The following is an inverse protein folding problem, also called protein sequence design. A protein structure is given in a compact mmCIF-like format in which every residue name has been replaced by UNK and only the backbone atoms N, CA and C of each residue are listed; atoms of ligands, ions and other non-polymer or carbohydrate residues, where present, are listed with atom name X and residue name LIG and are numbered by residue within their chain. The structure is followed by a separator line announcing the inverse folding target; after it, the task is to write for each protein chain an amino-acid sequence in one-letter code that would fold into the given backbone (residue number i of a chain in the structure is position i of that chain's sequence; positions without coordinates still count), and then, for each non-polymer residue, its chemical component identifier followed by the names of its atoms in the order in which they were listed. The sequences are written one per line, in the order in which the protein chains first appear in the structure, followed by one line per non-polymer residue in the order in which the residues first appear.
data_IF_477866091412
#
_entry.id   IF_477866091412
#
_cell.length_a   1.000
_cell.length_b   1.000
_cell.length_c   1.000
_cell.angle_alpha   90.00
_cell.angle_beta   90.00
_cell.angle_gamma   90.00
#
_symmetry.space_group_name_H-M   'P 1'
#
loop_
_entity.id
_entity.type
_entity.pdbx_description
1 polymer ?
#
# COMPACT_ATOMS: atom_id res chain seq x y z
N UNK A 1 -6.52 11.58 -7.45
CA UNK A 1 -5.55 11.72 -6.78
C UNK A 1 -4.60 10.66 -6.69
N UNK A 2 -3.22 10.65 -7.48
CA UNK A 2 -2.45 9.90 -7.14
C UNK A 2 -1.03 10.02 -5.95
N UNK A 3 -1.20 8.58 -5.82
CA UNK A 3 -0.41 8.71 -3.70
C UNK A 3 0.93 7.84 -4.50
N UNK A 4 2.20 8.57 -4.66
CA UNK A 4 3.45 7.53 -4.87
C UNK A 4 4.16 7.73 -3.94
N UNK A 5 4.73 6.13 -3.38
CA UNK A 5 5.29 5.49 -2.05
C UNK A 5 6.86 5.24 -2.51
N UNK A 6 7.58 5.30 -2.21
CA UNK A 6 8.63 4.75 -2.39
C UNK A 6 8.70 3.65 -0.90
N UNK A 7 8.22 1.81 -2.17
CA UNK A 7 9.05 0.93 -0.87
C UNK A 7 10.00 0.25 -1.41
N UNK A 8 10.11 -0.81 -0.22
CA UNK A 8 11.43 -1.52 -0.47
C UNK A 8 10.72 -3.14 0.06
N UNK A 9 10.91 -4.33 -0.75
CA UNK A 9 10.94 -5.73 -0.25
C UNK A 9 10.54 -5.28 1.32
N UNK A 10 9.81 -6.10 1.83
CA UNK A 10 9.44 -6.21 3.51
C UNK A 10 8.69 -5.02 4.13
N UNK A 11 8.06 -3.92 3.26
CA UNK A 11 7.39 -2.83 3.72
C UNK A 11 5.69 -3.25 3.30
N UNK A 12 5.74 -2.83 4.61
CA UNK A 12 3.33 -3.02 4.62
C UNK A 12 3.31 -1.26 4.29
N UNK A 13 2.33 -1.79 3.71
CA UNK A 13 1.41 -0.47 3.16
C UNK A 13 0.15 -1.10 3.74
N UNK A 14 -1.34 -0.19 4.79
CA UNK A 14 -2.69 -0.45 4.91
C UNK A 14 -3.41 0.42 3.93
N UNK A 15 -4.47 -0.47 3.49
CA UNK A 15 -5.97 0.50 2.49
C UNK A 15 -6.91 -0.27 3.54
N UNK A 16 -7.76 1.09 3.90
CA UNK A 16 -8.72 0.38 4.74
C UNK A 16 -8.51 -0.37 5.89
N UNK A 17 -7.84 -0.22 6.65
CA UNK A 17 -7.42 -1.15 8.17
C UNK A 17 -6.51 -2.45 7.49
N UNK A 18 -6.59 -2.71 5.92
CA UNK A 18 -5.91 -4.09 5.19
C UNK A 18 -4.35 -3.94 4.98
N UNK A 19 -3.37 -4.53 5.90
CA UNK A 19 -2.47 -4.68 5.38
C UNK A 19 -1.65 -5.30 3.78
N UNK A 20 -0.61 -4.65 2.91
CA UNK A 20 -0.61 -5.14 1.71
C UNK A 20 1.04 -5.12 2.05
N UNK A 21 1.56 -6.29 2.36
CA UNK A 21 3.47 -6.32 1.90
C UNK A 21 3.70 -6.24 0.94
N UNK A 22 4.73 -5.88 0.59
CA UNK A 22 5.89 -5.78 -0.77
C UNK A 22 6.98 -7.05 -0.55
N UNK A 23 6.41 -7.80 -0.97
CA UNK A 23 7.38 -9.25 -0.60
C UNK A 23 8.24 -9.63 -1.58
N UNK A 24 8.03 -9.33 -2.48
CA UNK A 24 9.88 -9.18 -3.76
C UNK A 24 9.40 -7.56 -4.59
N UNK A 25 10.74 -7.21 -4.75
CA UNK A 25 10.76 -6.36 -6.35
C UNK A 25 12.05 -6.74 -6.27
N UNK A 26 11.52 -6.60 -8.10
CA UNK A 26 12.79 -7.51 -9.16
C UNK A 26 13.19 -6.11 -9.96
N UNK A 27 14.52 -5.65 -10.23
CA UNK A 27 15.03 -5.28 -11.33
C UNK A 27 13.92 -5.45 -12.95
N UNK A 28 14.42 -4.50 -13.45
CA UNK A 28 14.23 -4.77 -14.98
C UNK A 28 14.89 -6.00 -15.89
N UNK A 29 14.70 -6.97 -16.55
CA UNK A 29 15.09 -8.16 -17.07
C UNK A 29 14.58 -7.75 -18.41
N UNK A 30 16.08 -7.57 -19.03
CA UNK A 30 15.52 -7.53 -20.91
C UNK A 30 14.59 -6.56 -21.10
N UNK A 31 12.91 -7.06 -21.89
CA UNK A 31 12.22 -6.20 -21.83
C UNK A 31 11.27 -6.03 -21.10
N UNK A 32 11.54 -6.56 -19.85
CA UNK A 32 10.81 -6.79 -18.71
C UNK A 32 10.59 -5.14 -18.08
N UNK A 33 10.19 -4.66 -18.14
CA UNK A 33 10.60 -3.58 -16.50
C UNK A 33 10.71 -4.23 -15.26
N UNK A 34 10.39 -2.64 -14.26
CA UNK A 34 10.34 -3.69 -12.98
C UNK A 34 9.16 -3.79 -12.43
N UNK A 35 9.43 -5.23 -11.86
CA UNK A 35 8.20 -5.75 -11.02
C UNK A 35 7.79 -5.90 -9.56
N UNK A 36 6.77 -5.86 -8.72
CA UNK A 36 6.81 -6.39 -7.60
C UNK A 36 5.90 -6.80 -6.99
N UNK A 37 6.00 -8.06 -6.06
CA UNK A 37 5.17 -8.58 -5.69
C UNK A 37 4.53 -7.97 -4.63
N UNK A 38 2.73 -8.06 -3.98
CA UNK A 38 2.42 -8.05 -2.83
C UNK A 38 1.63 -8.47 -2.71
N UNK A 39 1.40 -9.05 -1.39
CA UNK A 39 0.48 -9.91 -0.59
C UNK A 39 -0.50 -9.15 -0.37
N UNK A 40 -1.45 -9.77 0.20
CA UNK A 40 -2.40 -9.43 1.07
C UNK A 40 -2.99 -10.04 2.00
N UNK A 41 -3.13 -9.77 3.42
CA UNK A 41 -3.71 -10.59 4.48
C UNK A 41 -4.42 -11.69 4.60
N UNK A 42 -5.45 -12.08 3.20
CA UNK A 42 -5.74 -13.12 2.98
C UNK A 42 -5.11 -14.49 2.01
N UNK A 43 -3.91 -14.14 1.74
CA UNK A 43 -2.67 -14.44 1.02
C UNK A 43 -2.92 -13.99 -0.39
N UNK A 44 -3.87 -13.84 -0.80
CA UNK A 44 -3.85 -13.46 -2.41
C UNK A 44 -2.40 -12.35 -2.66
N UNK A 45 -1.82 -12.86 -3.95
CA UNK A 45 -1.02 -12.16 -4.39
C UNK A 45 -0.94 -11.43 -5.64
N UNK A 46 -0.66 -9.61 -5.75
CA UNK A 46 -0.79 -9.15 -7.00
C UNK A 46 0.80 -9.10 -8.04
N UNK A 47 1.52 -9.20 -9.15
CA UNK A 47 2.31 -8.99 -9.78
C UNK A 47 2.23 -7.36 -10.29
N UNK A 48 3.21 -6.43 -9.86
CA UNK A 48 2.87 -5.10 -10.64
C UNK A 48 3.99 -5.07 -11.44
N UNK A 49 3.42 -4.28 -12.17
CA UNK A 49 4.36 -3.85 -13.29
C UNK A 49 3.90 -2.05 -14.18
N UNK A 50 4.81 -1.33 -14.30
CA UNK A 50 5.04 0.10 -14.99
C UNK A 50 3.65 -0.08 -16.04
N UNK A 51 3.76 -1.36 -16.77
CA UNK A 51 2.64 -1.63 -17.95
C UNK A 51 1.24 -1.18 -17.77
N UNK A 52 1.34 -2.09 -16.26
CA UNK A 52 -0.53 -2.40 -16.11
C UNK A 52 -0.83 -1.93 -14.16
N UNK A 53 -1.85 -1.50 -14.73
CA UNK A 53 -2.66 -0.87 -13.23
C UNK A 53 -3.73 -2.30 -12.95
N UNK A 54 -3.69 -2.73 -11.52
CA UNK A 54 -4.45 -3.54 -10.99
C UNK A 54 -5.01 -3.31 -9.73
N UNK A 55 -6.62 -3.24 -9.77
CA UNK A 55 -7.51 -3.23 -8.25
C UNK A 55 -6.88 -3.93 -7.55
N UNK A 56 -6.78 -3.84 -6.47
CA UNK A 56 -5.93 -4.33 -5.49
C UNK A 56 -7.12 -4.72 -3.96
N UNK A 57 -7.75 -3.56 -4.22
CA UNK A 57 -9.18 -3.46 -3.44
C UNK A 57 -10.20 -2.79 -4.23
N UNK A 58 -11.14 -3.19 -3.87
CA UNK A 58 -13.02 -1.94 -4.59
C UNK A 58 -12.28 -0.79 -4.35
N UNK A 59 -12.37 -0.41 -5.86
CA UNK A 59 -11.59 1.93 -5.53
C UNK A 59 -10.73 1.85 -5.64
N UNK A 60 -9.46 0.49 -5.68
CA UNK A 60 -8.23 1.06 -4.94
C UNK A 60 -7.58 0.39 -6.31
N UNK A 61 -6.49 1.15 -6.80
CA UNK A 61 -6.14 0.83 -8.01
C UNK A 61 -4.32 0.76 -7.68
N UNK A 62 -3.61 0.08 -7.79
CA UNK A 62 -2.08 0.18 -8.14
C UNK A 62 -1.09 -0.58 -9.08
N UNK A 63 0.04 0.56 -9.43
CA UNK A 63 0.75 0.37 -10.42
C UNK A 63 2.31 0.50 -10.15
N UNK A 64 3.32 0.10 -10.53
CA UNK A 64 4.20 0.47 -10.45
C UNK A 64 4.94 1.47 -11.12
N UNK A 65 5.73 2.48 -10.33
CA UNK A 65 6.10 3.96 -10.86
C UNK A 65 7.48 4.03 -11.90
N UNK A 66 7.64 4.92 -12.54
CA UNK A 66 8.71 4.71 -13.68
C UNK A 66 9.99 4.94 -12.68
N UNK A 67 10.58 5.18 -11.82
CA UNK A 67 11.57 5.79 -10.78
C UNK A 67 12.20 4.47 -9.83
N UNK A 68 13.35 4.44 -9.76
CA UNK A 68 13.50 3.82 -8.68
C UNK A 68 15.22 3.39 -8.52
N UNK A 69 16.02 3.78 -7.56
CA UNK A 69 17.48 3.48 -7.20
C UNK A 69 17.35 2.67 -6.28
N UNK A 70 18.23 2.20 -6.29
CA UNK A 70 18.79 0.93 -4.98
C UNK A 70 18.15 0.38 -4.49
N UNK A 71 17.54 -0.96 -4.92
CA UNK A 71 16.43 -1.49 -4.67
C UNK A 71 15.49 -1.26 -3.58
N UNK A 72 14.79 0.17 -3.79
CA UNK A 72 13.18 0.58 -3.99
C UNK A 72 12.73 0.63 -4.97
N UNK A 73 11.34 0.77 -5.10
CA UNK A 73 10.49 0.58 -6.30
C UNK A 73 9.08 1.91 -5.42
N UNK A 74 8.52 2.48 -6.72
CA UNK A 74 7.97 3.02 -6.60
C UNK A 74 6.24 2.65 -6.56
N UNK A 75 5.12 2.56 -5.57
CA UNK A 75 4.46 2.26 -5.95
C UNK A 75 3.26 2.97 -5.93
N UNK A 76 2.55 3.56 -7.36
CA UNK A 76 1.45 4.00 -7.13
C UNK A 76 0.24 4.08 -7.20
N UNK A 77 -0.51 4.73 -6.30
CA UNK A 77 -1.97 3.92 -5.95
C UNK A 77 -2.97 5.23 -6.05
N UNK A 78 -4.32 4.87 -6.97
CA UNK A 78 -5.26 5.59 -7.29
C UNK A 78 -6.56 5.19 -6.51
N UNK A 79 -6.79 6.11 -5.50
CA UNK A 79 -8.49 5.73 -5.15
C UNK A 79 -8.54 7.27 -4.49
N UNK A 80 -9.81 7.10 -3.78
CA UNK A 80 -10.75 8.05 -2.77
C UNK A 80 -9.76 8.61 -1.78
N UNK A 81 -8.59 10.00 -1.30
CA UNK A 81 -8.34 9.90 -0.45
C UNK A 81 -8.18 9.24 1.09
N UNK A 82 -9.91 9.84 0.98
CA UNK A 82 -10.41 8.92 2.40
C UNK A 82 -10.25 7.45 2.72
N UNK A 83 -10.08 6.94 1.64
CA UNK A 83 -9.40 5.26 1.67
C UNK A 83 -7.96 4.89 1.65
N UNK A 84 -6.89 5.50 1.25
CA UNK A 84 -5.63 5.88 1.38
C UNK A 84 -4.72 6.00 2.72
N UNK A 85 -4.73 4.90 3.00
CA UNK A 85 -4.07 5.34 4.95
C UNK A 85 -2.30 4.23 4.32
N UNK A 86 -1.66 4.95 3.82
CA UNK A 86 -0.57 3.98 3.13
C UNK A 86 0.71 3.66 4.29
N UNK A 87 1.03 3.69 5.29
CA UNK A 87 1.99 3.51 6.07
C UNK A 87 1.16 2.74 7.54
N UNK A 88 1.69 1.27 8.39
CA UNK A 88 1.30 1.87 9.46
C UNK A 88 1.73 2.49 10.30
N UNK A 89 2.63 3.76 10.25
CA UNK A 89 2.75 5.02 11.35
C UNK A 89 1.27 5.81 11.11
N UNK A 90 1.25 6.37 9.41
CA UNK A 90 -0.17 7.28 9.46
C UNK A 90 -1.14 6.39 9.83
N UNK A 91 -1.43 4.83 9.52
CA UNK A 91 -2.39 4.32 10.25
C UNK A 91 -2.59 4.40 11.78
N UNK A 92 -1.30 4.03 12.51
CA UNK A 92 -1.39 4.43 13.97
C UNK A 92 -1.84 5.49 14.21
N UNK A 93 -1.45 6.93 13.73
CA UNK A 93 -1.42 7.76 14.11
C UNK A 93 -3.40 8.47 13.58
N UNK A 94 -3.74 8.35 13.01
CA UNK A 94 -5.45 8.10 12.41
C UNK A 94 -6.10 7.25 13.34
N UNK A 95 -5.65 6.12 14.04
CA UNK A 95 -6.42 5.06 14.89
C UNK A 95 -6.22 5.73 16.34
N UNK A 96 -5.31 5.96 16.94
CA UNK A 96 -5.14 6.75 17.85
C UNK A 96 -5.70 7.91 17.81
N UNK A 97 -6.10 9.03 16.82
CA UNK A 97 -6.85 10.20 16.66
C UNK A 97 -8.51 9.70 16.89
N UNK A 98 -8.61 8.75 16.01
CA UNK A 98 -9.78 8.45 16.08
C UNK A 98 -10.81 7.66 17.38
N UNK A 99 -9.32 7.28 18.30
CA UNK A 99 -10.14 6.37 19.57
C UNK A 99 -9.93 7.63 20.63
N UNK A 100 -9.23 8.29 20.29
CA UNK A 100 -8.92 10.07 21.14
C UNK A 100 -10.33 10.86 21.09
N UNK A 101 -11.27 10.44 20.04
CA UNK A 101 -12.32 11.50 19.22
C UNK A 101 -13.25 10.44 20.00
N UNK A 102 -13.40 9.50 20.03
CA UNK A 102 -14.66 8.66 21.10
C UNK A 102 -14.40 8.93 22.44
N UNK A 103 -15.96 9.62 22.95
CA UNK A 103 -15.62 9.99 24.41
C UNK A 103 -15.60 8.60 25.23
N UNK A 104 -15.08 8.61 26.20
CA UNK A 104 -14.99 7.70 27.42
C UNK A 104 -16.36 7.57 28.05
N UNK A 105 -17.22 7.17 27.03
CA UNK A 105 -18.93 6.45 27.28
C UNK A 105 -18.62 4.92 27.20
N UNK A 106 -18.27 4.48 27.82
CA UNK A 106 -18.86 2.49 28.16
C UNK A 106 -17.58 1.91 28.72
N UNK A 107 -17.07 2.42 29.83
CA UNK A 107 -16.59 1.96 31.53
C UNK A 107 -16.84 2.14 32.10
N UNK A 108 -18.08 1.95 32.68
CA UNK A 108 -19.16 1.59 33.82
C UNK A 108 -19.94 0.60 33.52
N UNK A 109 -19.68 -0.94 33.74
CA UNK A 109 -20.43 -1.58 34.90
C UNK A 109 -19.72 -2.56 35.43
#
# INVERSE_FOLDING_TARGET
MALNLAVKEGSAVYIDGKPLRVIAVAPPEGDRGWLATVEKSDGSRYELSEARRIEVFPGVYMQLGLKNQFGTASLVFEASPQVLILTEKNYRAVTDTERRKRPAEEVRK
#
